data_IF_764565534070
#
_entry.id   IF_764565534070
#
_cell.length_a   1.000
_cell.length_b   1.000
_cell.length_c   1.000
_cell.angle_alpha   90.00
_cell.angle_beta   90.00
_cell.angle_gamma   90.00
#
_symmetry.space_group_name_H-M   'P 1'
#
loop_
_entity.id
_entity.type
_entity.pdbx_description
1 polymer ?
#
# COMPACT_ATOMS: atom_id res chain seq x y z
N UNK A 1 34.35 -66.56 3.53
CA UNK A 1 33.75 -65.28 3.24
C UNK A 1 32.15 -65.31 2.43
N UNK A 2 31.03 -65.30 3.31
CA UNK A 2 29.98 -64.90 3.46
C UNK A 2 29.44 -63.79 2.81
N UNK A 3 28.86 -63.60 0.87
CA UNK A 3 28.15 -62.38 0.96
C UNK A 3 26.78 -62.59 1.46
N UNK A 4 26.39 -61.40 2.30
CA UNK A 4 25.26 -61.27 2.35
C UNK A 4 23.87 -60.76 1.40
N UNK A 5 23.15 -61.82 1.35
CA UNK A 5 22.32 -61.04 0.38
C UNK A 5 21.78 -59.89 0.78
N UNK A 6 20.64 -58.82 0.02
CA UNK A 6 20.40 -58.02 0.73
C UNK A 6 18.66 -58.17 0.88
N UNK A 7 18.41 -57.92 1.31
CA UNK A 7 16.46 -58.44 2.30
C UNK A 7 15.80 -58.21 0.87
N UNK A 8 15.15 -59.05 0.46
CA UNK A 8 14.03 -58.97 -0.13
C UNK A 8 12.92 -57.78 0.06
N UNK A 9 12.44 -56.85 -0.65
CA UNK A 9 11.36 -55.94 -0.54
C UNK A 9 10.10 -57.05 -1.15
N UNK A 10 9.45 -57.15 -0.25
CA UNK A 10 8.17 -58.14 -0.80
C UNK A 10 6.91 -57.05 -1.61
N UNK A 11 6.82 -57.07 -2.89
CA UNK A 11 6.31 -56.42 -3.88
C UNK A 11 4.38 -56.87 -3.49
N UNK A 12 4.01 -57.51 -2.09
CA UNK A 12 2.68 -57.87 -1.67
C UNK A 12 1.88 -56.43 -1.41
N UNK A 13 0.64 -56.11 -1.55
CA UNK A 13 -0.43 -55.20 -1.38
C UNK A 13 -0.06 -55.34 0.50
N UNK A 14 0.25 -53.76 1.18
CA UNK A 14 -0.30 -54.16 2.44
C UNK A 14 -1.19 -54.39 3.17
N UNK A 15 -1.48 -55.21 4.11
CA UNK A 15 -2.59 -56.03 4.45
C UNK A 15 -3.13 -54.30 5.60
N UNK A 16 -4.60 -54.80 5.56
CA UNK A 16 -5.71 -53.52 6.57
C UNK A 16 -4.92 -52.98 7.63
N UNK A 17 -4.78 -54.12 8.02
CA UNK A 17 -4.30 -54.37 9.60
C UNK A 17 -2.43 -53.64 10.00
N UNK A 18 -1.75 -53.93 8.56
CA UNK A 18 -0.35 -53.21 8.76
C UNK A 18 -1.05 -51.90 8.21
N UNK A 19 -2.02 -51.61 7.69
CA UNK A 19 -2.04 -49.59 7.18
C UNK A 19 -2.52 -49.36 8.62
N UNK A 20 -3.11 -50.01 8.94
CA UNK A 20 -3.24 -49.57 10.91
C UNK A 20 -2.83 -49.16 11.73
N UNK A 21 -1.35 -50.09 11.66
CA UNK A 21 -0.31 -50.36 12.51
C UNK A 21 0.46 -49.23 12.08
N UNK A 22 0.92 -48.68 10.84
CA UNK A 22 1.47 -47.15 10.34
C UNK A 22 0.56 -46.77 10.66
N UNK A 23 -0.56 -46.37 10.68
CA UNK A 23 -1.25 -45.00 10.67
C UNK A 23 -1.13 -44.65 12.41
N UNK A 24 -1.12 -45.88 13.09
CA UNK A 24 -1.30 -45.77 14.80
C UNK A 24 0.40 -45.18 15.40
N UNK A 25 1.55 -46.04 14.64
CA UNK A 25 2.95 -45.53 14.50
C UNK A 25 3.39 -44.05 14.60
N UNK A 26 2.51 -43.86 13.52
CA UNK A 26 2.52 -42.40 12.86
C UNK A 26 2.13 -41.40 13.93
N UNK A 27 1.02 -41.47 14.00
CA UNK A 27 0.01 -40.77 15.08
C UNK A 27 0.64 -41.14 16.79
N UNK A 28 1.37 -42.29 17.23
CA UNK A 28 2.15 -41.90 18.09
C UNK A 28 3.28 -40.94 17.85
N UNK A 29 3.76 -41.23 17.05
CA UNK A 29 5.35 -40.28 16.57
C UNK A 29 4.92 -39.00 16.38
N UNK A 30 3.50 -38.78 16.05
CA UNK A 30 3.75 -37.02 16.10
C UNK A 30 4.60 -36.66 17.05
N UNK A 31 5.24 -35.65 16.96
CA UNK A 31 5.49 -34.44 18.61
C UNK A 31 4.40 -33.83 19.20
N UNK A 32 4.28 -33.95 20.46
CA UNK A 32 3.06 -32.89 20.72
C UNK A 32 3.56 -31.51 20.22
N UNK A 33 2.29 -31.17 19.98
CA UNK A 33 1.93 -29.65 18.96
C UNK A 33 2.30 -28.51 20.21
N UNK A 34 4.07 -28.55 20.50
CA UNK A 34 4.68 -27.48 21.03
C UNK A 34 3.86 -26.30 20.71
N UNK A 35 3.12 -25.62 21.13
CA UNK A 35 2.94 -24.09 20.76
C UNK A 35 3.85 -23.31 21.52
N UNK A 36 4.84 -22.81 20.30
CA UNK A 36 5.88 -21.75 20.39
C UNK A 36 5.02 -20.68 21.57
N UNK A 37 5.49 -20.45 22.59
CA UNK A 37 4.82 -19.02 23.25
C UNK A 37 5.16 -17.66 21.87
N UNK A 38 3.94 -17.01 21.51
CA UNK A 38 3.55 -16.12 20.92
C UNK A 38 4.41 -15.30 21.39
N UNK A 39 5.55 -14.42 21.28
CA UNK A 39 6.02 -13.37 21.61
C UNK A 39 5.84 -12.45 22.02
N UNK A 40 5.01 -12.08 23.44
CA UNK A 40 3.67 -10.95 23.27
C UNK A 40 4.68 -9.40 23.36
N UNK A 41 5.26 -9.08 22.76
CA UNK A 41 5.75 -7.91 22.35
C UNK A 41 5.61 -7.69 20.86
N UNK A 42 4.85 -8.61 20.31
CA UNK A 42 4.01 -8.83 18.63
C UNK A 42 3.93 -7.05 18.39
N UNK A 43 4.22 -6.04 18.15
CA UNK A 43 3.38 -4.78 17.42
C UNK A 43 2.81 -5.19 16.45
N UNK A 44 1.26 -5.28 16.44
CA UNK A 44 0.36 -5.30 15.24
C UNK A 44 0.98 -4.82 14.20
N UNK A 45 1.13 -5.75 13.60
CA UNK A 45 1.60 -5.03 11.66
C UNK A 45 0.21 -4.45 11.13
N UNK A 46 0.11 -3.84 11.38
CA UNK A 46 -1.52 -3.45 10.64
C UNK A 46 -1.30 -3.51 8.59
N UNK A 47 -1.56 -4.76 8.27
CA UNK A 47 -1.53 -5.49 7.08
C UNK A 47 -2.64 -4.88 6.38
N UNK A 48 -3.51 -4.48 7.03
CA UNK A 48 -4.94 -3.63 5.95
C UNK A 48 -5.74 -2.21 6.87
N UNK A 49 -4.78 -2.05 7.75
CA UNK A 49 -5.43 -0.64 8.50
C UNK A 49 -4.86 0.46 7.34
N UNK A 50 -4.35 0.39 6.17
CA UNK A 50 -3.98 1.84 5.60
C UNK A 50 -5.24 1.14 4.57
N UNK A 51 -5.97 0.40 4.08
CA UNK A 51 -6.94 0.27 3.24
C UNK A 51 -8.09 0.72 3.26
N UNK A 52 -8.07 0.25 4.75
CA UNK A 52 -9.88 0.52 5.16
C UNK A 52 -9.45 1.86 6.00
N UNK A 53 -8.41 2.58 6.12
CA UNK A 53 -8.20 4.07 6.35
C UNK A 53 -8.65 5.29 4.83
N UNK A 54 -7.99 4.41 3.78
CA UNK A 54 -8.56 5.00 2.79
C UNK A 54 -9.92 4.21 2.46
N UNK A 55 -10.80 3.45 2.81
CA UNK A 55 -12.00 3.15 1.82
C UNK A 55 -12.53 3.74 2.61
N UNK A 56 -12.64 4.02 4.35
CA UNK A 56 -13.70 4.88 5.26
C UNK A 56 -13.37 6.69 5.07
N UNK A 57 -12.45 6.76 4.36
CA UNK A 57 -11.99 8.02 4.00
C UNK A 57 -12.52 8.72 2.96
N UNK A 58 -12.43 7.87 1.72
CA UNK A 58 -12.96 7.91 1.05
C UNK A 58 -14.14 8.96 0.75
N UNK A 59 -15.62 8.30 1.26
CA UNK A 59 -16.51 9.37 1.27
C UNK A 59 -16.32 10.71 1.80
N UNK A 60 -15.05 10.80 2.44
CA UNK A 60 -15.61 12.19 3.38
C UNK A 60 -14.83 13.32 2.51
N UNK A 61 -13.86 12.67 1.37
CA UNK A 61 -13.34 13.41 0.82
C UNK A 61 -14.12 13.83 -0.24
N UNK A 62 -15.05 12.90 -0.52
CA UNK A 62 -15.97 12.78 -2.19
C UNK A 62 -16.71 14.31 -1.45
N UNK A 63 -17.45 14.27 0.16
CA UNK A 63 -18.57 14.74 0.56
C UNK A 63 -17.85 15.99 0.31
N UNK A 64 -16.20 16.55 0.91
CA UNK A 64 -15.43 17.48 1.18
C UNK A 64 -15.16 18.27 -0.11
N UNK A 65 -15.26 17.80 -1.14
CA UNK A 65 -15.12 18.05 -2.69
C UNK A 65 -16.58 18.69 -3.08
N UNK A 66 -17.47 18.07 -2.81
CA UNK A 66 -18.94 17.94 -3.20
C UNK A 66 -19.30 19.78 -2.59
N UNK A 67 -18.86 19.61 -1.24
CA UNK A 67 -19.35 21.09 -0.55
C UNK A 67 -18.51 21.92 -1.02
N UNK A 68 -17.37 21.73 -1.30
CA UNK A 68 -16.18 22.94 -1.50
C UNK A 68 -16.82 23.39 -3.25
N UNK A 69 -17.03 22.08 -4.22
CA UNK A 69 -17.89 23.04 -5.50
C UNK A 69 -18.65 24.18 -5.28
N UNK A 70 -19.74 23.67 -4.34
CA UNK A 70 -20.96 24.43 -4.37
C UNK A 70 -20.15 26.06 -3.69
N UNK A 71 -19.07 26.04 -2.77
CA UNK A 71 -18.68 27.37 -2.37
C UNK A 71 -17.89 28.03 -3.68
N UNK A 72 -16.84 27.63 -4.70
CA UNK A 72 -15.84 27.62 -5.31
C UNK A 72 -16.88 28.25 -6.53
N UNK A 73 -18.07 28.02 -7.02
CA UNK A 73 -18.93 28.95 -7.97
C UNK A 73 -19.08 30.55 -7.66
N UNK A 74 -18.70 30.70 -5.92
CA UNK A 74 -18.51 32.46 -6.22
C UNK A 74 -17.27 32.99 -6.42
N UNK A 75 -16.38 32.56 -6.01
CA UNK A 75 -14.94 33.11 -6.09
C UNK A 75 -14.66 33.10 -7.97
N UNK A 76 -14.74 31.75 -8.79
CA UNK A 76 -14.46 31.58 -10.15
C UNK A 76 -15.39 32.38 -10.89
N UNK A 77 -16.91 32.45 -10.37
CA UNK A 77 -17.61 33.30 -11.14
C UNK A 77 -17.25 34.84 -11.55
N UNK A 78 -16.76 35.52 -10.44
CA UNK A 78 -16.57 36.90 -11.03
C UNK A 78 -14.88 36.83 -11.49
N UNK A 79 -13.98 35.77 -11.73
CA UNK A 79 -13.31 35.46 -12.97
C UNK A 79 -13.20 35.30 -13.70
N UNK A 80 -14.35 34.27 -13.91
CA UNK A 80 -14.20 32.82 -15.18
C UNK A 80 -15.91 33.29 -15.89
N UNK A 81 -16.38 34.08 -15.52
CA UNK A 81 -17.93 33.86 -15.72
C UNK A 81 -18.86 33.06 -15.21
N UNK A 82 -20.15 32.83 -16.11
CA UNK A 82 -20.36 31.22 -15.80
C UNK A 82 -19.65 30.35 -15.87
N UNK A 83 -19.95 29.21 -14.75
CA UNK A 83 -18.81 28.35 -14.35
C UNK A 83 -20.09 27.02 -13.84
N UNK A 84 -19.58 25.99 -14.35
CA UNK A 84 -20.42 24.48 -13.40
C UNK A 84 -18.94 23.85 -13.10
N UNK A 85 -19.23 23.26 -11.46
CA UNK A 85 -18.74 22.85 -10.91
C UNK A 85 -18.97 21.26 -10.62
N UNK A 86 -18.73 20.35 -11.08
CA UNK A 86 -18.65 18.69 -10.77
C UNK A 86 -18.26 17.97 -10.17
N UNK A 87 -18.32 17.85 -8.72
CA UNK A 87 -17.41 16.92 -7.99
C UNK A 87 -17.35 15.54 -8.35
N UNK A 88 -16.31 14.51 -8.69
CA UNK A 88 -16.33 13.08 -8.40
C UNK A 88 -15.72 12.28 -7.33
N UNK A 89 -16.23 11.05 -7.50
CA UNK A 89 -16.30 10.47 -6.51
C UNK A 89 -14.34 10.24 -6.14
N UNK A 90 -13.80 10.26 -4.85
CA UNK A 90 -12.62 10.09 -4.03
C UNK A 90 -11.80 8.85 -5.08
N UNK A 91 -10.75 8.59 -5.57
CA UNK A 91 -10.27 7.68 -5.71
C UNK A 91 -8.89 7.41 -4.93
N UNK A 92 -8.06 6.53 -5.05
CA UNK A 92 -6.88 6.37 -4.39
C UNK A 92 -5.66 6.42 -5.83
N UNK A 93 -4.50 7.04 -5.03
CA UNK A 93 -3.49 7.55 -6.64
C UNK A 93 -2.65 6.75 -5.96
N UNK A 94 -1.33 6.92 -6.38
CA UNK A 94 0.02 6.83 -5.93
C UNK A 94 0.94 8.36 -6.46
N UNK A 95 1.22 8.93 -5.58
CA UNK A 95 1.78 10.35 -5.54
C UNK A 95 2.73 10.35 -7.04
N UNK A 96 3.74 9.31 -7.03
CA UNK A 96 4.59 9.10 -8.06
C UNK A 96 3.85 9.14 -9.81
N UNK A 97 2.69 8.71 -9.74
CA UNK A 97 1.88 8.54 -11.03
C UNK A 97 1.38 10.11 -11.42
N UNK A 98 1.31 11.70 -10.13
CA UNK A 98 0.78 12.22 -10.52
C UNK A 98 1.71 13.45 -10.39
N UNK A 99 3.06 12.88 -10.12
CA UNK A 99 3.63 14.17 -9.89
C UNK A 99 4.30 14.61 -11.26
N UNK A 100 4.50 14.68 -12.22
CA UNK A 100 4.55 15.60 -13.64
C UNK A 100 3.27 16.24 -13.54
N UNK A 101 2.52 15.63 -13.28
CA UNK A 101 0.68 16.39 -13.57
C UNK A 101 0.83 17.67 -12.64
N UNK A 102 1.33 17.48 -11.11
CA UNK A 102 1.55 18.69 -10.20
C UNK A 102 2.33 19.47 -10.83
N UNK A 103 3.33 19.36 -11.80
CA UNK A 103 4.39 20.47 -12.26
C UNK A 103 3.71 21.40 -12.97
N UNK A 104 2.37 21.11 -13.50
CA UNK A 104 2.03 21.94 -14.69
C UNK A 104 0.44 22.63 -14.02
N UNK A 105 0.73 22.42 -12.97
CA UNK A 105 -0.77 22.82 -12.13
C UNK A 105 -0.30 24.21 -11.13
N UNK A 106 -1.17 24.94 -11.05
CA UNK A 106 -1.11 26.26 -9.24
C UNK A 106 -1.77 24.98 -8.47
N UNK A 107 -0.06 25.10 -7.51
CA UNK A 107 -0.88 24.80 -6.10
C UNK A 107 -1.15 25.31 -4.99
N UNK A 108 -1.87 24.83 -3.97
CA UNK A 108 -1.79 25.46 -2.53
C UNK A 108 -1.83 24.13 -1.86
N UNK A 109 -2.16 24.43 -0.12
CA UNK A 109 -2.17 23.20 0.58
C UNK A 109 -3.04 24.20 1.78
N UNK A 110 -3.69 23.48 2.23
CA UNK A 110 -4.39 23.49 3.64
C UNK A 110 -3.63 23.09 4.75
N UNK A 111 -3.99 22.94 5.74
CA UNK A 111 -3.20 22.18 6.91
C UNK A 111 -4.22 22.60 8.60
N UNK A 112 -4.02 21.56 9.06
CA UNK A 112 -5.00 21.41 9.94
C UNK A 112 -4.17 21.56 11.27
N UNK A 113 -4.88 21.85 12.55
CA UNK A 113 -3.90 22.17 13.38
C UNK A 113 -2.92 20.90 14.09
N UNK A 114 -3.58 20.02 14.00
CA UNK A 114 -2.90 18.57 13.94
C UNK A 114 -1.73 18.41 13.21
N UNK A 115 -1.57 18.81 12.21
CA UNK A 115 -0.49 18.97 11.57
C UNK A 115 -1.12 18.13 9.68
N UNK A 116 -1.97 17.71 9.55
CA UNK A 116 -2.34 17.12 8.99
C UNK A 116 -2.03 18.16 7.29
N UNK A 117 -2.36 17.66 6.26
CA UNK A 117 -2.20 18.36 5.40
C UNK A 117 -3.32 17.89 3.87
N UNK A 118 -4.13 19.24 3.62
CA UNK A 118 -4.84 18.51 2.44
C UNK A 118 -3.86 19.72 0.75
N UNK A 119 -4.00 18.75 -0.10
CA UNK A 119 -2.74 19.78 -1.05
C UNK A 119 -4.20 20.06 -2.35
N UNK A 120 -4.15 21.14 -2.47
CA UNK A 120 -4.89 21.63 -3.64
C UNK A 120 -4.30 21.80 -5.33
N UNK A 121 -4.63 21.17 -6.11
CA UNK A 121 -3.67 21.27 -7.61
C UNK A 121 -5.14 22.32 -8.38
N UNK A 122 -4.96 23.05 -9.26
CA UNK A 122 -5.53 24.00 -10.26
C UNK A 122 -4.52 23.61 -11.66
N UNK A 123 -5.50 22.73 -12.72
CA UNK A 123 -5.36 22.16 -13.93
C UNK A 123 -4.34 23.76 -15.26
N UNK A 124 -3.58 22.97 -15.44
CA UNK A 124 -3.06 23.95 -16.55
C UNK A 124 -4.28 24.56 -17.25
N UNK A 125 -5.05 23.69 -18.00
CA UNK A 125 -6.28 24.43 -18.87
C UNK A 125 -7.04 25.18 -18.16
N UNK A 126 -7.47 25.19 -16.42
CA UNK A 126 -8.19 26.12 -16.12
C UNK A 126 -7.19 27.80 -15.73
N UNK A 127 -6.11 27.26 -15.51
CA UNK A 127 -5.01 28.86 -15.25
C UNK A 127 -4.83 29.24 -16.61
N UNK A 128 -4.86 28.60 -17.64
CA UNK A 128 -4.50 29.15 -18.83
C UNK A 128 -6.32 30.09 -19.65
N UNK A 129 -7.22 29.28 -19.12
CA UNK A 129 -8.60 29.99 -19.43
C UNK A 129 -8.72 30.61 -18.64
N UNK A 130 -8.29 31.18 -17.10
CA UNK A 130 -8.44 32.22 -16.56
C UNK A 130 -7.80 33.28 -16.50
N UNK A 131 -6.52 33.08 -17.02
CA UNK A 131 -4.84 34.03 -17.45
C UNK A 131 -5.95 34.68 -18.77
N UNK A 132 -6.29 34.02 -19.82
CA UNK A 132 -6.88 34.86 -21.02
C UNK A 132 -8.04 35.49 -20.88
N UNK A 133 -8.96 35.26 -19.95
CA UNK A 133 -9.96 35.77 -19.56
C UNK A 133 -9.83 37.44 -19.02
N UNK A 134 -8.52 37.03 -17.69
CA UNK A 134 -8.19 38.66 -17.35
C UNK A 134 -7.69 39.32 -18.15
N UNK A 135 -6.93 39.03 -19.45
CA UNK A 135 -6.87 39.90 -20.58
C UNK A 135 -7.82 40.45 -21.61
N UNK A 136 -9.23 40.30 -21.03
CA UNK A 136 -9.98 40.01 -22.12
C UNK A 136 -10.59 39.26 -23.09
N UNK A 137 -10.22 38.52 -22.94
CA UNK A 137 -10.24 37.33 -24.20
C UNK A 137 -11.52 37.14 -23.64
N UNK A 138 -12.71 36.98 -24.86
CA UNK A 138 -14.20 36.01 -25.34
C UNK A 138 -13.50 34.32 -25.26
N UNK A 139 -13.37 33.87 -23.99
CA UNK A 139 -13.32 32.37 -23.70
C UNK A 139 -14.42 31.33 -24.36
N UNK A 140 -14.63 31.61 -25.29
CA UNK A 140 -14.75 29.79 -26.10
C UNK A 140 -13.59 29.19 -25.99
N UNK A 141 -13.65 28.30 -25.06
CA UNK A 141 -12.77 27.60 -24.07
C UNK A 141 -12.10 26.54 -25.50
N UNK A 142 -11.27 26.75 -26.02
CA UNK A 142 -10.58 25.85 -26.70
C UNK A 142 -10.18 24.71 -25.68
N UNK A 143 -10.03 23.49 -26.67
CA UNK A 143 -10.02 22.01 -26.19
C UNK A 143 -8.73 22.13 -24.99
N UNK A 144 -9.04 21.31 -24.06
CA UNK A 144 -7.88 21.23 -23.05
C UNK A 144 -6.15 20.52 -23.67
N UNK A 145 -5.17 21.70 -23.76
CA UNK A 145 -4.00 21.81 -24.65
C UNK A 145 -3.25 20.33 -24.27
N UNK A 146 -3.98 20.44 -23.09
CA UNK A 146 -2.50 18.88 -22.01
C UNK A 146 -0.56 19.75 -21.76
N UNK A 147 -0.87 20.98 -22.38
CA UNK A 147 0.88 21.58 -21.95
C UNK A 147 0.61 22.74 -20.72
N UNK A 148 1.87 22.37 -20.38
CA UNK A 148 1.87 23.31 -19.40
C UNK A 148 1.80 24.64 -19.33
N UNK A 149 1.45 25.20 -18.82
CA UNK A 149 0.75 26.84 -18.24
C UNK A 149 2.04 28.31 -18.19
N UNK A 150 1.75 29.16 -19.12
CA UNK A 150 3.07 29.80 -19.00
C UNK A 150 3.44 30.56 -17.93
N UNK A 151 4.41 31.31 -17.63
CA UNK A 151 4.64 31.62 -16.54
C UNK A 151 3.72 33.09 -16.21
N UNK A 152 3.45 33.31 -17.21
CA UNK A 152 2.92 34.54 -17.13
C UNK A 152 1.35 34.36 -16.75
N UNK A 153 0.85 32.96 -17.40
CA UNK A 153 -0.80 32.49 -17.07
C UNK A 153 -1.03 32.37 -15.51
N UNK A 154 0.02 31.47 -15.35
CA UNK A 154 0.10 31.29 -13.53
C UNK A 154 0.64 32.51 -12.74
N UNK A 155 1.07 33.51 -13.00
CA UNK A 155 1.08 34.65 -12.26
C UNK A 155 -0.22 35.95 -12.34
N UNK A 156 -1.04 35.69 -13.59
CA UNK A 156 -2.15 36.15 -13.63
C UNK A 156 -3.81 35.48 -13.18
N UNK A 157 -3.08 34.32 -13.11
CA UNK A 157 -4.38 33.21 -12.24
C UNK A 157 -3.89 33.12 -10.63
N UNK A 158 -2.63 33.81 -10.30
CA UNK A 158 -2.73 33.69 -8.66
C UNK A 158 -3.53 34.01 -7.41
N UNK A 159 -3.82 35.12 -7.99
CA UNK A 159 -5.14 35.41 -6.81
C UNK A 159 -6.45 35.01 -7.12
N UNK A 160 -6.76 34.30 -8.25
CA UNK A 160 -7.92 33.74 -8.43
C UNK A 160 -7.88 32.05 -7.84
N UNK A 161 -6.53 31.59 -8.27
CA UNK A 161 -6.33 30.31 -7.13
C UNK A 161 -6.14 30.66 -5.66
N UNK A 162 -5.92 31.89 -4.68
CA UNK A 162 -5.82 32.02 -3.52
C UNK A 162 -6.87 32.56 -3.51
N UNK A 163 -8.02 33.06 -3.74
CA UNK A 163 -9.33 33.10 -3.90
C UNK A 163 -10.23 31.84 -3.87
N UNK A 164 -10.04 31.24 -4.69
CA UNK A 164 -10.53 29.53 -4.78
C UNK A 164 -10.31 28.83 -2.85
N UNK A 165 -8.53 28.96 -2.77
CA UNK A 165 -8.04 27.94 -1.88
C UNK A 165 -9.35 28.57 -0.45
N UNK A 166 -8.91 29.95 -0.44
CA UNK A 166 -9.57 30.86 0.54
C UNK A 166 -10.95 30.15 0.93
N UNK A 167 -11.81 29.55 0.30
CA UNK A 167 -12.99 28.92 0.38
C UNK A 167 -13.48 27.29 0.69
N UNK A 168 -11.92 27.37 0.85
CA UNK A 168 -11.91 25.55 1.37
C UNK A 168 -11.79 25.53 2.97
N UNK A 169 -11.82 26.48 3.82
CA UNK A 169 -11.76 26.59 5.30
C UNK A 169 -13.01 26.36 5.83
N UNK A 170 -14.24 27.32 4.56
CA UNK A 170 -15.59 27.21 5.05
C UNK A 170 -16.38 25.69 4.81
N UNK A 171 -15.49 24.92 3.90
CA UNK A 171 -16.25 24.03 3.67
C UNK A 171 -15.84 22.56 4.30
N UNK A 172 -14.92 22.48 5.14
CA UNK A 172 -14.07 22.28 5.81
C UNK A 172 -15.22 22.03 7.08
N UNK A 173 -15.15 23.61 7.56
CA UNK A 173 -15.76 23.53 8.87
C UNK A 173 -17.35 22.97 9.33
N UNK A 174 -17.79 22.78 8.03
CA UNK A 174 -19.17 21.92 7.92
C UNK A 174 -18.86 20.61 8.05
N UNK A 175 -17.55 20.05 8.17
CA UNK A 175 -17.48 18.39 8.24
C UNK A 175 -16.72 18.15 9.76
N UNK A 176 -16.17 19.24 9.79
CA UNK A 176 -14.61 19.09 11.53
C UNK A 176 -15.25 20.45 11.65
N UNK A 177 -15.15 20.40 13.47
CA UNK A 177 -14.74 21.42 14.06
C UNK A 177 -13.60 22.30 14.44
N UNK A 178 -12.75 22.47 13.70
CA UNK A 178 -11.43 22.44 13.09
C UNK A 178 -11.01 23.39 12.39
N UNK A 179 -10.18 24.16 12.66
CA UNK A 179 -10.09 25.07 11.87
C UNK A 179 -8.55 24.79 10.87
N UNK A 180 -9.08 25.36 9.46
CA UNK A 180 -7.74 25.56 8.28
C UNK A 180 -6.87 26.36 7.95
N UNK A 181 -5.63 25.82 8.20
CA UNK A 181 -4.96 27.27 7.47
C UNK A 181 -4.17 27.11 6.07
N UNK A 182 -4.65 28.22 5.06
CA UNK A 182 -4.35 28.12 3.75
C UNK A 182 -3.33 28.63 3.74
N UNK A 183 -2.01 28.11 2.21
CA UNK A 183 -1.20 28.93 1.65
C UNK A 183 -0.80 28.24 0.53
N UNK A 184 -0.55 29.22 -0.49
CA UNK A 184 0.04 28.56 -1.89
C UNK A 184 1.27 27.76 -1.69
N UNK A 185 1.60 26.99 -2.63
CA UNK A 185 2.87 26.11 -1.59
C UNK A 185 3.31 25.90 -3.41
N UNK A 186 5.02 25.95 -3.32
CA UNK A 186 5.76 24.98 -4.27
C UNK A 186 5.35 23.66 -4.56
N UNK A 187 5.72 23.19 -5.71
CA UNK A 187 5.67 21.81 -5.91
C UNK A 187 6.68 20.38 -4.90
N UNK A 188 7.92 21.40 -4.55
CA UNK A 188 8.27 20.25 -3.54
C UNK A 188 7.75 20.16 -2.48
N UNK A 189 7.44 21.42 -1.75
CA UNK A 189 6.93 21.52 -0.79
C UNK A 189 5.17 20.74 -0.79
N UNK A 190 4.69 20.65 -1.85
CA UNK A 190 3.17 19.86 -1.83
C UNK A 190 3.57 18.13 -2.23
N UNK A 191 4.36 18.03 -3.22
CA UNK A 191 4.93 16.45 -2.90
C UNK A 191 5.66 15.72 -1.54
N UNK A 192 6.34 16.84 -1.00
CA UNK A 192 7.15 16.79 0.91
C UNK A 192 5.47 16.50 1.90
N UNK A 193 4.28 16.84 1.67
CA UNK A 193 3.33 16.75 2.62
C UNK A 193 2.51 15.62 2.13
N UNK A 194 2.06 15.31 0.29
CA UNK A 194 1.71 14.24 0.21
C UNK A 194 2.55 12.96 0.50
N UNK A 195 4.07 12.97 0.45
CA UNK A 195 5.09 11.93 1.11
C UNK A 195 4.71 10.89 -0.41
N UNK A 196 5.17 9.85 0.63
CA UNK A 196 4.95 8.48 -0.98
C UNK A 196 4.00 7.17 -0.86
N UNK A 197 3.34 7.52 0.54
CA UNK A 197 2.14 6.60 0.24
C UNK A 197 0.48 6.85 -0.61
N UNK A 198 0.41 6.09 -0.77
CA UNK A 198 -0.90 6.27 -1.55
C UNK A 198 -1.75 7.38 -1.08
N UNK A 199 -2.29 8.15 -2.13
CA UNK A 199 -3.06 8.85 -1.39
C UNK A 199 -4.39 9.29 -1.81
N UNK A 200 -5.72 9.93 -1.25
CA UNK A 200 -6.50 10.07 -2.10
C UNK A 200 -6.92 11.50 -2.97
N UNK A 201 -7.29 11.10 -4.06
CA UNK A 201 -7.63 12.63 -4.79
C UNK A 201 -9.10 12.47 -5.27
N UNK A 202 -9.54 13.87 -5.15
CA UNK A 202 -10.92 13.98 -5.91
C UNK A 202 -10.73 15.06 -6.38
N UNK A 203 -11.59 15.20 -7.81
CA UNK A 203 -11.59 16.06 -8.39
C UNK A 203 -13.08 16.80 -9.34
N UNK A 204 -12.82 17.73 -8.89
CA UNK A 204 -13.91 18.70 -9.46
C UNK A 204 -13.68 19.45 -10.98
N UNK A 205 -14.70 19.01 -11.51
CA UNK A 205 -14.16 19.66 -13.26
C UNK A 205 -15.54 20.58 -13.28
N UNK A 206 -14.11 21.47 -13.63
CA UNK A 206 -15.25 22.95 -14.36
C UNK A 206 -15.45 22.97 -15.72
N UNK A 207 -16.75 23.58 -15.98
CA UNK A 207 -17.34 23.60 -17.18
C UNK A 207 -17.81 24.89 -17.08
N UNK A 208 -18.36 25.39 -18.70
CA UNK A 208 -18.80 26.60 -19.28
C UNK A 208 -17.86 27.48 -19.72
N UNK A 209 -17.83 28.60 -18.70
CA UNK A 209 -16.57 29.78 -19.50
C UNK A 209 -15.36 29.94 -19.25
N UNK A 210 -14.53 28.86 -18.38
CA UNK A 210 -14.07 28.10 -18.56
C UNK A 210 -13.90 27.02 -18.24
N UNK A 211 -12.32 25.67 -18.68
CA UNK A 211 -12.87 24.73 -18.82
C UNK A 211 -11.36 24.34 -17.73
N UNK A 212 -12.02 23.44 -17.32
CA UNK A 212 -10.26 22.20 -16.82
C UNK A 212 -10.94 21.54 -15.23
N UNK A 213 -9.52 21.61 -14.35
CA UNK A 213 -10.25 20.73 -13.15
C UNK A 213 -9.19 20.59 -11.91
N UNK A 214 -9.71 20.69 -11.10
CA UNK A 214 -9.23 21.05 -9.76
C UNK A 214 -9.39 20.27 -8.62
N UNK A 215 -7.89 19.43 -8.62
CA UNK A 215 -7.67 18.26 -7.17
C UNK A 215 -7.84 18.60 -6.14
N UNK A 216 -8.30 18.17 -5.13
CA UNK A 216 -8.20 17.64 -3.76
C UNK A 216 -7.13 16.74 -3.21
N UNK A 217 -6.18 16.52 -2.72
CA UNK A 217 -5.33 15.44 -2.60
C UNK A 217 -5.38 15.55 -1.14
N UNK A 218 -5.28 14.52 -0.70
CA UNK A 218 -4.93 14.47 1.07
C UNK A 218 -4.70 12.52 1.57
N UNK A 219 -4.11 12.45 2.74
CA UNK A 219 -3.49 11.27 2.86
C UNK A 219 -4.99 10.87 3.81
N UNK A 220 -5.27 9.72 4.40
CA UNK A 220 -6.39 8.75 4.44
C UNK A 220 -6.80 9.38 5.89
N UNK A 221 -5.74 9.48 6.58
CA UNK A 221 -5.35 9.53 7.97
C UNK A 221 -5.77 10.99 8.31
N UNK A 222 -5.95 12.13 7.60
CA UNK A 222 -6.23 13.43 7.58
C UNK A 222 -7.71 13.56 7.47
N UNK A 223 -8.46 12.46 6.95
CA UNK A 223 -9.69 12.56 6.83
C UNK A 223 -10.77 12.05 7.78
N UNK A 224 -10.24 11.46 8.70
CA UNK A 224 -10.70 10.34 9.81
C UNK A 224 -10.49 11.38 10.69
N UNK A 225 -11.55 10.92 11.60
CA UNK A 225 -11.78 12.05 12.46
C UNK A 225 -10.84 11.09 13.49
N UNK A 226 -10.12 11.99 14.27
CA UNK A 226 -9.50 11.82 15.48
C UNK A 226 -10.32 11.70 16.64
N UNK A 227 -11.46 10.71 16.66
CA UNK A 227 -12.39 10.07 18.00
C UNK A 227 -10.93 10.15 19.22
N UNK A 228 -11.14 10.75 20.09
CA UNK A 228 -10.08 10.40 21.07
C UNK A 228 -10.35 9.88 22.22
N UNK A 229 -10.71 8.56 21.97
CA UNK A 229 -10.45 7.19 22.50
C UNK A 229 -11.10 6.20 22.44
N UNK A 230 -12.06 6.13 21.42
CA UNK A 230 -12.62 5.12 21.25
C UNK A 230 -12.21 4.33 19.57
N UNK A 231 -11.40 5.38 19.05
CA UNK A 231 -11.08 4.40 18.24
C UNK A 231 -9.33 3.80 18.40
N UNK A 232 -8.70 3.56 19.09
CA UNK A 232 -7.71 2.65 20.13
C UNK A 232 -7.68 1.75 20.14
N UNK A 233 -9.39 1.87 21.33
CA UNK A 233 -9.63 0.78 21.62
C UNK A 233 -10.74 0.03 20.63
N UNK A 234 -10.75 0.24 19.90
CA UNK A 234 -11.81 -0.42 18.64
C UNK A 234 -10.62 -1.32 17.75
N UNK A 235 -9.55 0.00 17.22
CA UNK A 235 -8.47 -0.97 16.26
C UNK A 235 -7.76 -1.45 17.12
N UNK A 236 -7.57 -1.30 18.15
CA UNK A 236 -6.77 -2.72 19.10
C UNK A 236 -7.30 -3.60 19.54
N UNK A 237 -8.88 -3.67 19.34
CA UNK A 237 -9.89 -4.85 20.13
C UNK A 237 -9.87 -5.73 18.40
N UNK A 238 -10.13 -5.00 17.14
CA UNK A 238 -10.19 -5.91 16.13
C UNK A 238 -8.62 -6.22 15.13
N UNK A 239 -7.38 -5.74 15.73
CA UNK A 239 -6.21 -6.31 15.59
C UNK A 239 -5.81 -7.33 16.44
N UNK A 240 -6.38 -7.41 17.34
CA UNK A 240 -6.40 -8.14 18.45
C UNK A 240 -7.12 -10.04 17.55
N UNK A 241 -8.42 -9.12 17.23
CA UNK A 241 -9.28 -10.39 16.79
C UNK A 241 -8.91 -11.09 15.34
N UNK A 242 -8.14 -9.48 14.49
CA UNK A 242 -7.15 -10.14 13.37
C UNK A 242 -6.42 -10.93 13.19
N UNK A 243 -5.44 -10.55 14.15
CA UNK A 243 -4.35 -11.62 14.54
C UNK A 243 -4.71 -12.82 15.29
N UNK A 244 -5.57 -12.94 16.06
CA UNK A 244 -6.13 -14.36 16.23
C UNK A 244 -6.97 -15.45 15.02
N UNK A 245 -7.37 -14.53 14.98
CA UNK A 245 -7.92 -15.07 13.07
C UNK A 245 -6.82 -15.10 12.02
N UNK A 246 -5.66 -14.64 12.11
CA UNK A 246 -4.46 -15.36 10.90
C UNK A 246 -3.41 -15.79 11.42
N UNK A 247 -3.47 -16.54 13.34
CA UNK A 247 -3.10 -17.54 13.83
C UNK A 247 -3.26 -18.89 13.36
N UNK A 248 -4.42 -18.63 12.85
CA UNK A 248 -5.08 -19.97 12.64
C UNK A 248 -5.09 -20.23 11.10
N UNK A 249 -4.02 -19.47 10.31
CA UNK A 249 -4.39 -19.93 8.90
C UNK A 249 -2.94 -20.33 8.71
N UNK A 250 -3.01 -21.71 7.98
CA UNK A 250 -1.89 -22.89 8.14
C UNK A 250 -0.93 -21.71 7.08
N UNK A 251 0.35 -21.56 6.94
CA UNK A 251 1.24 -21.40 6.31
C UNK A 251 2.21 -22.06 5.89
N UNK A 252 2.95 -22.72 4.47
CA UNK A 252 3.52 -23.02 4.07
C UNK A 252 4.78 -22.53 4.70
N UNK A 253 5.47 -23.53 5.18
CA UNK A 253 7.10 -23.08 5.47
C UNK A 253 8.06 -23.98 4.75
N UNK A 254 8.80 -23.08 3.55
CA UNK A 254 9.27 -24.32 2.65
C UNK A 254 10.90 -23.69 3.63
N UNK A 255 12.16 -25.19 3.71
CA UNK A 255 13.59 -24.64 4.04
C UNK A 255 14.14 -25.12 3.27
N UNK A 256 15.23 -24.17 2.19
CA UNK A 256 16.06 -24.37 0.91
C UNK A 256 17.03 -25.14 1.41
N UNK A 257 17.56 -26.18 1.22
CA UNK A 257 18.76 -26.79 1.11
C UNK A 257 19.93 -26.26 0.60
N UNK A 258 19.40 -25.86 -0.82
CA UNK A 258 20.16 -25.06 -1.81
C UNK A 258 19.61 -25.36 -3.02
N UNK A 259 20.72 -24.88 -4.07
CA UNK A 259 20.39 -24.60 -5.70
C UNK A 259 21.20 -25.33 -6.42
N UNK A 260 21.69 -26.29 -6.82
CA UNK A 260 22.77 -26.68 -8.45
C UNK A 260 21.68 -26.47 -9.55
N UNK A 261 22.61 -26.37 -10.51
CA UNK A 261 22.54 -25.96 -11.52
C UNK A 261 22.91 -27.29 -12.74
N UNK A 262 22.22 -27.90 -13.27
CA UNK A 262 22.78 -28.80 -13.81
C UNK A 262 22.39 -28.29 -15.98
N UNK A 263 23.35 -29.40 -16.91
CA UNK A 263 22.95 -29.19 -17.76
C UNK A 263 21.79 -30.02 -18.15
N UNK A 264 21.32 -29.52 -19.37
CA UNK A 264 19.67 -30.35 -19.71
C UNK A 264 20.39 -31.89 -19.98
N UNK A 265 21.66 -32.16 -20.57
CA UNK A 265 21.97 -33.58 -20.85
C UNK A 265 22.43 -34.30 -19.53
N UNK A 266 22.82 -33.80 -18.33
CA UNK A 266 22.73 -34.32 -16.93
C UNK A 266 21.88 -34.23 -16.13
N UNK A 267 20.50 -33.54 -16.37
CA UNK A 267 19.04 -33.47 -15.92
C UNK A 267 18.72 -34.92 -16.70
N UNK A 268 18.74 -35.77 -18.12
CA UNK A 268 18.08 -36.68 -18.80
C UNK A 268 18.89 -37.81 -18.48
N UNK A 269 20.04 -37.56 -18.03
CA UNK A 269 20.92 -39.06 -17.09
C UNK A 269 20.51 -39.37 -15.83
N UNK A 270 20.07 -38.47 -15.20
CA UNK A 270 19.41 -38.67 -14.00
C UNK A 270 18.52 -40.47 -13.74
N UNK A 271 19.29 -40.91 -12.77
CA UNK A 271 18.56 -41.97 -12.72
C UNK A 271 18.35 -42.56 -11.62
N UNK A 272 17.45 -43.41 -10.47
CA UNK A 272 17.22 -43.86 -9.44
C UNK A 272 18.58 -44.57 -8.78
N UNK A 273 18.88 -43.83 -7.45
CA UNK A 273 20.49 -43.75 -6.83
C UNK A 273 21.20 -42.51 -6.94
N UNK A 274 21.01 -41.78 -8.34
CA UNK A 274 21.88 -40.44 -8.58
C UNK A 274 22.15 -39.56 -7.64
N UNK A 275 23.52 -39.26 -7.07
CA UNK A 275 23.35 -38.22 -6.19
C UNK A 275 24.31 -37.33 -6.63
N UNK A 276 23.36 -36.00 -6.09
CA UNK A 276 23.53 -34.66 -6.16
C UNK A 276 24.61 -34.12 -5.55
N UNK A 277 25.39 -33.51 -5.53
CA UNK A 277 26.46 -32.67 -4.64
C UNK A 277 25.65 -31.33 -4.60
N UNK A 278 25.08 -30.69 -2.89
CA UNK A 278 24.52 -29.29 -3.43
C UNK A 278 26.22 -28.61 -2.71
N UNK A 279 26.12 -27.20 -3.66
CA UNK A 279 26.86 -26.78 -3.00
C UNK A 279 26.80 -25.63 -1.90
N UNK A 280 26.48 -26.64 -0.89
CA UNK A 280 26.33 -25.90 0.33
C UNK A 280 27.02 -26.39 1.38
N UNK A 281 27.33 -26.24 2.54
CA UNK A 281 28.19 -26.86 3.24
C UNK A 281 27.09 -27.07 4.88
N UNK A 282 27.35 -28.51 5.37
CA UNK A 282 26.61 -28.58 6.52
C UNK A 282 26.42 -27.66 7.42
N UNK A 283 27.23 -26.88 7.97
CA UNK A 283 26.90 -25.81 8.77
C UNK A 283 26.30 -24.79 8.32
N UNK A 284 26.46 -24.32 7.01
CA UNK A 284 26.11 -23.13 6.16
C UNK A 284 24.10 -22.98 6.96
N UNK A 285 23.81 -21.58 6.91
CA UNK A 285 22.34 -21.44 7.38
C UNK A 285 21.70 -21.40 6.35
N UNK A 286 20.62 -21.99 6.64
CA UNK A 286 19.66 -22.55 5.33
C UNK A 286 18.79 -21.38 5.40
N UNK A 287 18.24 -20.87 4.08
CA UNK A 287 17.02 -19.69 3.84
C UNK A 287 15.62 -21.07 4.32
N UNK A 288 14.83 -20.12 4.98
CA UNK A 288 13.70 -20.51 5.63
C UNK A 288 12.39 -19.31 5.12
N UNK A 289 11.54 -20.22 4.16
CA UNK A 289 10.54 -19.10 3.45
C UNK A 289 9.51 -19.62 3.78
N UNK A 290 8.03 -18.38 4.01
CA UNK A 290 6.96 -18.46 4.68
C UNK A 290 6.31 -18.14 3.12
N UNK A 291 5.65 -19.00 2.21
CA UNK A 291 5.29 -18.95 1.03
C UNK A 291 6.82 -18.74 0.24
N UNK A 292 6.37 -17.29 -0.48
CA UNK A 292 7.57 -16.53 -1.63
C UNK A 292 8.41 -15.72 -0.66
N UNK A 293 8.15 -15.50 0.18
CA UNK A 293 8.99 -14.76 1.63
C UNK A 293 10.00 -15.44 2.31
N UNK A 294 10.99 -14.73 2.15
CA UNK A 294 12.51 -14.87 3.12
C UNK A 294 12.09 -14.62 4.54
N UNK A 295 11.97 -15.31 5.58
CA UNK A 295 11.51 -14.97 6.97
C UNK A 295 12.90 -15.48 7.86
N UNK A 296 13.36 -16.51 7.48
CA UNK A 296 14.79 -16.72 8.75
C UNK A 296 15.88 -17.32 8.14
N UNK A 297 16.97 -17.56 8.67
CA UNK A 297 17.92 -18.28 8.28
C UNK A 297 17.89 -19.15 9.00
N UNK A 298 18.30 -20.74 9.05
CA UNK A 298 18.32 -21.74 9.73
C UNK A 298 19.03 -22.82 10.07
N UNK A 299 19.66 -23.25 10.87
CA UNK A 299 20.39 -24.68 10.45
C UNK A 299 19.99 -26.04 10.57
N UNK A 300 20.23 -27.06 10.32
CA UNK A 300 19.50 -28.57 10.06
C UNK A 300 20.25 -29.26 10.96
N UNK A 301 19.52 -29.66 12.01
CA UNK A 301 19.61 -30.65 13.88
C UNK A 301 18.86 -31.75 13.15
N UNK A 302 19.15 -32.69 14.06
CA UNK A 302 18.39 -34.08 14.17
C UNK A 302 18.34 -34.40 15.60
N UNK A 303 16.51 -33.96 16.13
CA UNK A 303 15.92 -34.07 17.22
C UNK A 303 15.50 -35.23 17.26
N UNK A 304 15.70 -36.49 17.99
CA UNK A 304 14.98 -37.50 18.18
C UNK A 304 14.61 -38.37 17.00
N UNK A 305 15.65 -38.31 15.78
CA UNK A 305 15.55 -39.20 14.64
C UNK A 305 14.98 -38.25 13.47
N UNK A 306 14.38 -37.20 14.31
CA UNK A 306 13.44 -36.58 12.80
C UNK A 306 14.21 -35.14 13.09
N UNK A 307 14.36 -35.02 11.34
CA UNK A 307 14.91 -33.98 10.75
C UNK A 307 14.22 -32.64 10.92
N UNK A 308 14.90 -31.62 11.39
CA UNK A 308 14.42 -30.50 12.05
C UNK A 308 15.28 -29.19 11.80
N UNK A 309 14.56 -28.09 12.04
CA UNK A 309 16.12 -26.80 11.66
C UNK A 309 15.65 -26.04 12.30
N UNK A 310 17.07 -25.66 13.75
CA UNK A 310 16.65 -24.65 14.46
C UNK A 310 16.94 -23.14 13.38
N UNK A 311 15.78 -22.14 14.37
CA UNK A 311 16.02 -20.93 13.23
C UNK A 311 17.58 -19.68 14.33
N UNK A 312 18.69 -19.69 13.49
CA UNK A 312 19.74 -18.77 13.89
C UNK A 312 18.86 -17.69 13.82
N UNK A 313 18.87 -16.73 12.77
CA UNK A 313 18.42 -15.16 12.44
C UNK A 313 17.08 -15.09 11.92
N UNK A 314 16.28 -13.92 12.08
CA UNK A 314 15.31 -13.80 11.33
C UNK A 314 15.70 -12.75 10.11
N UNK A 315 15.33 -12.70 9.16
CA UNK A 315 15.47 -11.89 8.00
C UNK A 315 14.93 -10.53 7.77
N UNK A 316 15.96 -9.75 8.09
CA UNK A 316 15.96 -8.54 7.98
C UNK A 316 14.90 -7.86 6.41
N UNK A 317 13.95 -6.99 6.00
CA UNK A 317 13.41 -6.67 5.07
C UNK A 317 14.54 -6.24 3.90
N UNK A 318 14.96 -6.67 3.32
CA UNK A 318 16.04 -6.08 2.07
C UNK A 318 17.13 -6.42 2.27
N UNK A 319 17.61 -7.04 3.50
CA UNK A 319 18.96 -7.70 4.31
C UNK A 319 19.04 -8.79 3.35
N UNK A 320 20.28 -9.45 2.41
CA UNK A 320 21.00 -10.52 2.12
C UNK A 320 21.49 -11.60 3.33
N UNK A 321 22.37 -12.03 3.19
CA UNK A 321 22.36 -13.88 4.47
C UNK A 321 23.27 -13.27 4.89
N UNK A 322 23.18 -13.28 6.06
CA UNK A 322 23.80 -13.11 7.47
C UNK A 322 25.38 -13.38 7.24
#
# INVERSE_FOLDING_TARGET
MGVAEPPVVSDAPLDLAELEAIQAAVKAAAPPRTSVPLVTDAVPLPLFARERDAAAARPTLTELANRWARRLGRPLRAYLGEVELTATSAEEVEPSMIADELRTTWLGAATTPAGGHLVVAIGGDLIESGAARRCGADAEADAPSGRAPSPLAVRLFAPIGAAALGTLPEAWAELWPTELTTAPVSIDAALERLGRDPILSATIAVTGGARGQIRVLARPNVLTPASDDDATSRVAADAAAIAAALGAVPIEVRVELGTLRLRWAEVQALTVGSQLTLPVFVDDPLPIYCGDVLKAWGRPIVTRGVLSVEVAALARPGGGRP
#
